data_IF_799990094744
#
_entry.id   IF_799990094744
#
_cell.length_a   1.000
_cell.length_b   1.000
_cell.length_c   1.000
_cell.angle_alpha   90.00
_cell.angle_beta   90.00
_cell.angle_gamma   90.00
#
_symmetry.space_group_name_H-M   'P 1'
#
loop_
_entity.id
_entity.type
_entity.pdbx_description
1 polymer ?
#
# COMPACT_ATOMS: atom_id res chain seq x y z
N UNK A 1 -16.40 -11.68 10.82
CA UNK A 1 -15.77 -10.65 9.52
C UNK A 1 -13.97 -10.63 9.87
N UNK A 2 -13.61 -11.29 8.91
CA UNK A 2 -13.70 -11.41 7.61
C UNK A 2 -12.56 -11.36 6.78
N UNK A 3 -12.48 -12.74 5.92
CA UNK A 3 -11.49 -12.52 4.77
C UNK A 3 -11.23 -11.12 4.68
N UNK A 4 -9.84 -10.42 4.35
CA UNK A 4 -9.19 -9.27 3.86
C UNK A 4 -9.99 -8.82 2.56
N UNK A 5 -10.19 -7.66 1.89
CA UNK A 5 -10.35 -7.20 0.60
C UNK A 5 -9.19 -6.86 -0.26
N UNK A 6 -8.27 -6.84 0.62
CA UNK A 6 -6.51 -6.71 0.09
C UNK A 6 -6.12 -7.69 -0.77
N UNK A 7 -6.50 -7.10 -2.19
CA UNK A 7 -6.39 -8.53 -3.15
C UNK A 7 -4.88 -9.31 -3.11
N UNK A 8 -4.12 -8.52 -2.46
CA UNK A 8 -2.30 -8.59 -2.53
C UNK A 8 -2.29 -9.38 -0.53
N UNK A 9 -3.05 -9.96 0.13
CA UNK A 9 -3.14 -10.60 1.02
C UNK A 9 -3.56 -11.71 0.83
N UNK A 10 -2.67 -12.39 0.08
CA UNK A 10 -3.38 -13.86 0.06
C UNK A 10 -2.30 -15.56 0.00
N UNK A 11 -3.21 -16.02 0.87
CA UNK A 11 -2.83 -17.40 1.40
C UNK A 11 -1.52 -18.15 0.19
N UNK A 12 -0.82 -19.15 0.90
CA UNK A 12 -0.29 -20.30 -0.28
C UNK A 12 -0.89 -20.54 -1.31
N UNK A 13 -2.02 -21.06 -0.57
CA UNK A 13 -2.92 -21.84 -1.81
C UNK A 13 -3.81 -20.22 -2.68
N UNK A 14 -3.46 -19.90 -2.43
CA UNK A 14 -4.10 -18.35 -3.14
C UNK A 14 -5.36 -17.70 -2.97
N UNK A 15 -5.80 -18.48 -1.56
CA UNK A 15 -7.05 -17.97 -1.07
C UNK A 15 -6.71 -16.40 -0.37
N UNK A 16 -7.22 -15.73 -0.33
CA UNK A 16 -7.76 -14.16 0.59
C UNK A 16 -7.04 -14.99 2.14
N UNK A 17 -6.13 -14.14 2.71
CA UNK A 17 -6.04 -13.85 3.72
C UNK A 17 -7.21 -12.92 4.67
N UNK A 18 -6.58 -12.83 6.12
CA UNK A 18 -7.47 -12.02 6.83
C UNK A 18 -6.65 -10.38 7.08
N UNK A 19 -7.40 -9.52 7.87
CA UNK A 19 -7.21 -8.47 7.87
C UNK A 19 -7.19 -8.30 9.54
N UNK A 20 -6.22 -7.38 10.44
CA UNK A 20 -6.20 -7.47 11.75
C UNK A 20 -5.99 -5.51 12.22
N UNK A 21 -6.86 -5.19 12.90
CA UNK A 21 -6.65 -3.93 13.22
C UNK A 21 -6.68 -4.07 15.10
N UNK A 22 -5.93 -3.56 15.64
CA UNK A 22 -6.05 -3.26 17.27
C UNK A 22 -6.59 -2.59 17.87
N UNK A 23 -6.82 -1.51 16.91
CA UNK A 23 -7.21 -0.27 17.18
C UNK A 23 -7.37 0.65 15.41
N UNK A 24 -7.80 1.72 15.80
CA UNK A 24 -8.65 2.88 14.89
C UNK A 24 -8.02 3.81 14.98
N UNK A 25 -7.49 4.32 13.86
CA UNK A 25 -6.81 5.51 13.83
C UNK A 25 -5.42 5.66 13.66
N UNK A 26 -5.38 6.48 13.41
CA UNK A 26 -3.74 7.31 13.19
C UNK A 26 -3.31 8.65 12.64
N UNK A 27 -2.29 9.41 13.17
CA UNK A 27 -1.84 10.78 12.80
C UNK A 27 -1.10 10.85 10.68
N UNK A 28 -1.55 11.84 10.62
CA UNK A 28 -1.23 11.63 8.88
C UNK A 28 0.48 12.49 9.12
N UNK A 29 1.13 11.60 8.70
CA UNK A 29 2.59 12.14 8.32
C UNK A 29 3.24 12.30 7.23
N UNK A 30 2.36 12.20 6.26
CA UNK A 30 3.05 11.94 4.44
C UNK A 30 2.04 12.34 3.80
N UNK A 31 1.99 12.52 2.16
CA UNK A 31 1.24 13.04 1.35
C UNK A 31 0.60 11.96 1.26
N UNK A 32 1.02 10.56 1.22
CA UNK A 32 0.39 9.04 1.25
C UNK A 32 -0.74 9.26 2.36
N UNK A 33 -0.88 9.75 3.30
CA UNK A 33 -1.92 10.58 4.30
C UNK A 33 -3.23 11.80 3.53
N UNK A 34 -2.77 12.09 2.44
CA UNK A 34 -3.65 13.39 1.86
C UNK A 34 -4.58 12.06 1.67
N UNK A 35 -6.12 12.14 1.50
CA UNK A 35 -7.33 11.38 1.16
C UNK A 35 -7.17 9.94 1.69
N UNK A 36 -6.31 9.98 2.46
CA UNK A 36 -6.10 8.08 3.37
C UNK A 36 -7.90 7.71 3.13
N UNK A 37 -8.29 6.48 2.53
CA UNK A 37 -8.77 5.79 2.38
C UNK A 37 -9.58 5.18 3.64
N UNK A 38 -8.65 5.08 4.76
CA UNK A 38 -9.08 5.02 6.21
C UNK A 38 -9.94 5.83 6.94
N UNK A 39 -9.77 7.29 6.88
CA UNK A 39 -10.88 8.49 7.57
C UNK A 39 -11.98 8.35 6.61
N UNK A 40 -12.35 7.98 5.77
CA UNK A 40 -13.51 7.89 5.31
C UNK A 40 -13.97 6.70 4.95
N UNK A 41 -13.49 5.36 5.73
CA UNK A 41 -13.85 4.04 5.72
C UNK A 41 -15.45 3.69 6.85
N UNK A 42 -16.05 2.75 6.52
CA UNK A 42 -17.55 2.75 7.47
C UNK A 42 -17.09 2.52 9.27
N UNK A 43 -16.39 1.92 9.67
CA UNK A 43 -15.42 2.13 11.09
C UNK A 43 -15.78 3.26 11.24
N UNK A 44 -14.99 4.32 10.55
CA UNK A 44 -14.52 5.31 11.25
C UNK A 44 -15.39 6.70 11.22
N UNK A 45 -16.62 6.30 9.89
CA UNK A 45 -17.83 6.81 9.67
C UNK A 45 -18.70 6.62 10.86
N UNK A 46 -18.99 5.30 11.52
CA UNK A 46 -19.47 4.92 12.38
C UNK A 46 -18.76 5.93 14.29
N UNK A 47 -17.89 5.52 14.33
CA UNK A 47 -17.37 6.33 15.08
C UNK A 47 -17.84 7.62 15.18
N UNK A 48 -17.29 8.17 14.17
CA UNK A 48 -17.46 9.86 14.18
C UNK A 48 -19.11 10.34 14.46
N UNK A 49 -20.23 9.16 14.37
CA UNK A 49 -21.34 9.63 14.19
C UNK A 49 -21.66 8.83 15.92
N UNK A 50 -20.90 8.34 16.23
CA UNK A 50 -21.10 8.60 17.85
C UNK A 50 -19.81 9.43 18.57
N UNK A 51 -19.56 10.84 18.09
CA UNK A 51 -18.35 11.56 18.65
C UNK A 51 -17.49 11.75 18.81
N UNK A 52 -17.10 9.98 18.41
CA UNK A 52 -15.42 9.93 18.69
C UNK A 52 -14.69 10.15 16.91
N UNK A 53 -13.61 11.04 17.15
CA UNK A 53 -12.68 11.19 16.12
C UNK A 53 -11.36 10.35 16.24
N UNK A 54 -10.91 10.18 15.50
CA UNK A 54 -10.13 8.96 15.58
C UNK A 54 -8.61 9.55 14.77
N UNK A 55 -8.79 10.15 13.82
CA UNK A 55 -7.80 10.52 12.56
C UNK A 55 -7.45 12.26 13.06
N UNK A 56 -5.88 12.43 13.11
CA UNK A 56 -5.12 13.47 13.23
C UNK A 56 -4.52 13.34 14.42
N UNK A 57 -3.51 14.56 14.65
CA UNK A 57 -2.48 14.94 15.46
C UNK A 57 -3.66 15.00 17.11
N UNK A 58 -4.38 15.39 17.22
CA UNK A 58 -5.27 15.48 18.11
C UNK A 58 -6.08 14.80 18.45
N UNK A 59 -6.77 13.12 17.49
CA UNK A 59 -7.47 12.43 18.17
C UNK A 59 -6.46 11.84 18.98
N UNK A 60 -7.71 10.82 19.64
CA UNK A 60 -7.45 9.45 20.46
C UNK A 60 -7.98 8.25 19.45
N UNK A 61 -6.81 7.34 20.05
CA UNK A 61 -7.29 6.05 18.96
C UNK A 61 -8.35 5.22 19.60
N UNK A 62 -8.88 4.64 18.79
CA UNK A 62 -9.57 3.63 19.51
C UNK A 62 -10.03 1.96 19.88
N UNK A 63 -9.36 1.17 20.56
CA UNK A 63 -9.23 0.25 20.78
C UNK A 63 -10.02 -0.38 20.04
N UNK A 64 -9.66 -1.33 19.03
CA UNK A 64 -11.14 -2.56 18.76
C UNK A 64 -11.26 -3.43 19.84
N UNK A 65 -13.06 -4.25 19.31
CA UNK A 65 -13.11 -5.29 20.06
C UNK A 65 -12.72 -6.15 21.22
N UNK A 66 -12.80 -6.95 22.15
CA UNK A 66 -12.29 -7.65 22.49
C UNK A 66 -12.53 -9.18 21.65
N UNK A 67 -13.51 -9.09 20.91
CA UNK A 67 -14.67 -10.39 20.15
C UNK A 67 -13.28 -9.96 18.81
N UNK A 68 -12.58 -9.20 18.59
CA UNK A 68 -11.59 -8.59 17.47
C UNK A 68 -10.28 -9.13 17.62
N UNK A 69 -9.79 -8.80 18.86
CA UNK A 69 -8.71 -9.36 19.40
C UNK A 69 -7.99 -10.68 19.77
N UNK A 70 -9.87 -11.52 19.44
CA UNK A 70 -9.65 -13.54 19.47
C UNK A 70 -9.83 -14.03 18.53
N UNK A 71 -9.61 -13.25 17.12
CA UNK A 71 -9.55 -13.60 15.99
C UNK A 71 -8.45 -14.35 15.10
N UNK A 72 -7.21 -13.63 15.89
CA UNK A 72 -6.14 -14.42 15.12
C UNK A 72 -5.97 -15.25 15.62
N UNK A 73 -6.01 -15.79 17.04
CA UNK A 73 -5.61 -17.22 17.74
C UNK A 73 -6.80 -18.25 16.82
N UNK A 74 -7.52 -17.65 15.90
CA UNK A 74 -8.59 -18.60 15.77
C UNK A 74 -8.16 -19.04 14.12
N UNK A 75 -7.53 -17.79 13.77
CA UNK A 75 -6.85 -18.66 12.24
C UNK A 75 -5.49 -19.01 12.40
N UNK A 76 -4.99 -18.58 13.85
CA UNK A 76 -3.48 -19.22 14.06
C UNK A 76 -3.98 -21.14 14.54
N UNK A 77 -4.94 -21.69 14.76
CA UNK A 77 -5.63 -22.84 14.56
C UNK A 77 -5.64 -23.56 13.51
N UNK A 78 -6.39 -22.67 12.69
CA UNK A 78 -7.45 -23.16 11.20
C UNK A 78 -5.60 -23.63 10.71
N UNK A 79 -4.48 -22.70 10.56
CA UNK A 79 -3.37 -22.88 10.06
C UNK A 79 -2.37 -23.36 10.28
N UNK A 80 -2.30 -24.36 11.61
CA UNK A 80 -1.81 -25.20 12.27
C UNK A 80 -3.01 -26.82 11.85
N UNK A 81 -4.14 -26.46 11.81
CA UNK A 81 -5.03 -27.68 11.21
C UNK A 81 -4.67 -27.80 10.02
N UNK A 82 -4.82 -27.62 9.23
CA UNK A 82 -4.38 -27.40 7.76
C UNK A 82 -3.27 -27.41 6.79
N UNK A 83 -2.19 -27.11 7.54
CA UNK A 83 -0.81 -27.40 7.52
C UNK A 83 -0.44 -26.22 6.36
N UNK A 84 -0.95 -25.53 6.45
CA UNK A 84 -1.56 -23.83 5.11
C UNK A 84 -0.92 -22.75 6.24
N UNK A 85 0.30 -22.22 5.71
CA UNK A 85 -0.05 -20.62 6.41
C UNK A 85 -0.50 -19.46 6.16
N UNK A 86 -1.53 -18.98 6.96
CA UNK A 86 -2.45 -17.97 6.42
C UNK A 86 -1.74 -16.04 6.67
N UNK A 87 -1.88 -15.37 5.72
CA UNK A 87 -1.33 -14.23 5.72
C UNK A 87 -2.65 -13.36 6.52
N UNK A 88 -1.73 -12.24 7.37
CA UNK A 88 -2.86 -11.47 8.08
C UNK A 88 -1.88 -10.05 8.38
N UNK A 89 -2.58 -9.38 7.96
CA UNK A 89 -2.31 -7.88 7.43
C UNK A 89 -2.93 -6.91 8.72
N UNK A 90 -1.72 -6.41 9.28
CA UNK A 90 -1.85 -5.58 10.23
C UNK A 90 -1.15 -4.23 10.05
N UNK A 91 -1.47 -3.09 9.70
CA UNK A 91 -3.05 -2.80 10.19
C UNK A 91 -3.47 -1.99 9.03
N UNK A 92 -5.12 -1.79 8.42
CA UNK A 92 -5.72 -1.58 7.58
C UNK A 92 -6.33 0.08 8.01
N UNK A 93 -6.21 0.18 9.16
CA UNK A 93 -7.38 1.21 9.59
C UNK A 93 -6.39 2.03 10.65
N UNK A 94 -5.25 1.39 10.63
CA UNK A 94 -4.19 1.97 12.27
C UNK A 94 -2.46 1.84 11.38
N UNK A 95 -1.79 2.14 12.29
CA UNK A 95 -0.36 2.29 11.92
C UNK A 95 0.10 1.82 13.35
N UNK A 96 0.54 0.77 13.30
CA UNK A 96 1.54 -0.38 14.77
C UNK A 96 2.65 0.51 15.27
N UNK A 97 2.91 1.27 14.62
CA UNK A 97 4.41 2.07 15.04
C UNK A 97 3.52 3.61 15.47
N UNK A 98 2.38 3.95 15.55
CA UNK A 98 1.97 5.03 15.84
C UNK A 98 2.00 5.36 16.96
N UNK A 99 2.40 6.30 17.79
CA UNK A 99 3.76 6.94 18.78
C UNK A 99 2.51 7.30 19.83
N UNK A 100 1.05 7.04 19.32
CA UNK A 100 0.06 7.87 20.26
C UNK A 100 -0.76 6.59 20.83
N UNK A 101 -0.33 5.65 20.37
CA UNK A 101 -0.84 4.40 20.83
C UNK A 101 0.15 4.23 22.14
N UNK A 102 -0.95 3.89 23.19
CA UNK A 102 -0.42 3.24 24.60
C UNK A 102 0.30 1.97 24.17
N UNK A 103 1.48 2.29 25.07
CA UNK A 103 2.70 1.04 24.91
C UNK A 103 1.82 -0.44 25.26
N UNK A 104 1.25 -0.60 26.25
CA UNK A 104 -0.01 -1.57 26.72
C UNK A 104 -0.42 -2.11 25.28
N UNK A 105 -1.28 -1.27 24.42
CA UNK A 105 -2.34 -1.69 23.42
C UNK A 105 -0.83 -2.51 22.36
N UNK A 106 0.30 -1.90 22.53
CA UNK A 106 1.34 -2.61 21.65
C UNK A 106 2.10 -3.66 22.32
N UNK A 107 2.20 -4.14 23.49
CA UNK A 107 2.51 -4.93 23.81
C UNK A 107 2.03 -6.14 24.15
N UNK A 108 0.21 -5.99 23.56
CA UNK A 108 -1.01 -6.87 23.61
C UNK A 108 -0.89 -7.09 22.30
N UNK A 109 -0.41 -6.29 21.03
CA UNK A 109 -0.37 -6.68 19.69
C UNK A 109 0.71 -7.68 19.32
N UNK A 110 2.08 -7.10 19.97
CA UNK A 110 3.22 -8.10 19.91
C UNK A 110 3.04 -9.69 20.56
N UNK A 111 2.46 -9.80 21.49
CA UNK A 111 2.11 -10.93 22.51
C UNK A 111 0.83 -12.00 21.81
N UNK A 112 0.26 -11.36 21.01
CA UNK A 112 -1.25 -12.03 19.91
C UNK A 112 -0.15 -12.02 18.99
N UNK A 113 0.65 -11.57 18.29
CA UNK A 113 1.56 -11.64 17.60
C UNK A 113 2.57 -13.15 17.56
N UNK A 114 3.37 -13.34 19.07
CA UNK A 114 4.37 -14.29 18.99
C UNK A 114 3.10 -15.09 19.46
N UNK A 115 2.05 -15.46 20.23
CA UNK A 115 1.43 -16.76 20.05
C UNK A 115 0.88 -16.78 19.21
N UNK A 116 0.92 -16.52 17.85
CA UNK A 116 0.24 -16.97 16.55
C UNK A 116 0.97 -17.34 15.68
N UNK A 117 2.17 -18.60 15.96
CA UNK A 117 3.03 -18.43 14.78
C UNK A 117 2.90 -19.10 13.30
N UNK A 118 1.74 -19.75 13.49
CA UNK A 118 1.19 -20.64 12.24
C UNK A 118 1.13 -19.47 10.87
N UNK A 119 0.24 -18.17 11.64
CA UNK A 119 0.17 -16.87 10.67
C UNK A 119 1.40 -16.10 10.43
N UNK A 120 1.15 -15.66 8.93
CA UNK A 120 2.10 -14.69 8.29
C UNK A 120 1.69 -13.28 8.39
N UNK A 121 2.29 -12.82 9.53
CA UNK A 121 2.07 -11.45 9.96
C UNK A 121 2.68 -10.63 8.85
N UNK A 122 1.62 -9.41 7.82
CA UNK A 122 1.59 -8.49 7.01
C UNK A 122 2.36 -7.40 7.90
N UNK A 123 3.18 -6.62 8.38
CA UNK A 123 2.89 -5.59 9.61
C UNK A 123 3.49 -4.30 8.41
N UNK A 124 2.67 -3.34 8.35
CA UNK A 124 2.94 -2.23 7.52
C UNK A 124 2.83 -0.92 8.61
N UNK A 125 4.10 0.17 7.95
CA UNK A 125 3.66 1.27 8.62
C UNK A 125 3.98 2.52 7.85
N UNK A 126 4.39 3.61 8.14
CA UNK A 126 4.55 4.91 7.44
C UNK A 126 5.71 5.11 8.29
N UNK A 127 5.93 5.06 9.75
CA UNK A 127 6.66 5.12 10.90
C UNK A 127 7.77 3.82 11.15
N UNK A 128 8.76 3.58 9.90
CA UNK A 128 9.25 2.57 10.35
C UNK A 128 10.66 2.66 11.51
N UNK A 129 10.67 4.44 11.33
CA UNK A 129 11.53 4.80 11.93
C UNK A 129 11.83 5.32 13.19
N UNK A 130 10.32 4.66 14.21
CA UNK A 130 9.91 4.25 15.41
C UNK A 130 10.17 2.82 15.90
N UNK A 131 10.22 2.01 14.85
CA UNK A 131 10.57 0.43 15.58
C UNK A 131 11.16 0.56 16.84
N UNK A 132 11.99 0.80 17.06
CA UNK A 132 13.60 0.58 17.44
C UNK A 132 12.98 1.11 19.10
N UNK A 133 12.30 2.60 19.04
CA UNK A 133 12.18 2.92 20.55
C UNK A 133 11.11 2.32 20.86
N UNK A 134 9.85 1.83 19.82
CA UNK A 134 8.49 1.45 20.17
C UNK A 134 8.70 -0.02 20.93
N UNK A 135 9.42 -0.65 20.35
CA UNK A 135 10.19 -2.03 20.87
C UNK A 135 10.53 -2.15 22.43
N UNK A 136 11.72 -1.62 22.37
CA UNK A 136 12.56 -0.41 23.43
C UNK A 136 11.26 -0.50 24.97
N UNK A 137 10.32 0.13 24.28
CA UNK A 137 9.55 0.70 25.54
C UNK A 137 8.09 -0.85 26.03
N UNK A 138 8.37 -1.15 24.43
CA UNK A 138 7.39 -2.65 24.92
C UNK A 138 8.07 -3.43 25.47
N UNK A 139 9.57 -3.90 25.56
CA UNK A 139 10.24 -4.75 26.37
C UNK A 139 10.42 -4.28 27.90
N UNK A 140 10.68 -2.79 28.26
CA UNK A 140 10.27 -2.58 29.51
C UNK A 140 8.88 -2.85 30.12
N UNK A 141 8.10 -2.78 29.33
CA UNK A 141 6.79 -2.75 30.08
C UNK A 141 6.49 -4.19 30.50
N UNK A 142 7.00 -5.31 29.18
CA UNK A 142 6.70 -6.82 29.41
C UNK A 142 7.62 -6.96 30.77
N UNK A 143 8.80 -6.36 30.73
CA UNK A 143 9.03 -6.81 32.00
C UNK A 143 9.25 -6.76 32.88
N UNK A 144 8.51 -5.04 33.10
CA UNK A 144 8.18 -5.30 34.86
C UNK A 144 6.99 -5.75 34.83
N UNK A 145 5.85 -6.25 33.81
CA UNK A 145 4.82 -7.20 34.10
C UNK A 145 4.88 -8.77 34.19
N UNK A 146 5.93 -9.22 34.57
CA UNK A 146 6.20 -10.21 34.43
C UNK A 146 6.06 -10.90 33.35
N UNK A 147 6.10 -10.70 32.20
CA UNK A 147 5.56 -11.11 31.31
C UNK A 147 7.19 -11.85 30.15
N UNK A 148 7.72 -12.17 31.11
CA UNK A 148 9.37 -13.26 30.41
C UNK A 148 9.27 -13.41 29.45
N UNK A 149 8.37 -14.78 28.57
CA UNK A 149 8.60 -15.16 27.50
C UNK A 149 8.40 -14.05 26.29
N UNK A 150 7.68 -12.96 26.58
CA UNK A 150 7.10 -11.79 25.61
C UNK A 150 8.26 -10.87 25.38
N UNK A 151 9.12 -10.61 27.18
CA UNK A 151 10.68 -9.82 27.17
C UNK A 151 11.47 -10.61 26.43
N UNK A 152 11.78 -11.79 26.33
CA UNK A 152 12.65 -12.90 25.89
C UNK A 152 12.42 -12.56 24.34
N UNK A 153 11.20 -12.56 23.91
CA UNK A 153 11.27 -12.52 22.44
C UNK A 153 11.56 -11.33 21.80
N UNK A 154 10.70 -10.20 22.44
CA UNK A 154 11.01 -8.66 22.37
C UNK A 154 12.68 -8.57 22.16
N UNK A 155 13.24 -9.01 23.20
CA UNK A 155 15.01 -8.68 23.19
C UNK A 155 15.54 -9.49 21.95
N UNK A 156 15.22 -10.79 21.57
CA UNK A 156 15.78 -11.67 20.37
C UNK A 156 15.36 -10.50 19.43
N UNK A 157 14.35 -9.86 19.25
CA UNK A 157 14.23 -9.24 18.01
C UNK A 157 15.26 -7.71 17.89
N UNK A 158 15.08 -7.06 19.12
CA UNK A 158 16.33 -5.95 18.49
C UNK A 158 17.68 -6.56 18.65
N UNK A 159 17.97 -7.26 19.82
CA UNK A 159 19.50 -8.15 19.01
C UNK A 159 19.72 -8.65 17.39
N UNK A 160 18.57 -8.42 16.41
CA UNK A 160 18.84 -8.95 15.32
C UNK A 160 17.75 -10.34 15.27
N UNK A 161 17.42 -10.94 15.63
CA UNK A 161 16.90 -12.76 15.72
C UNK A 161 15.29 -11.83 15.39
N UNK A 162 15.15 -11.68 14.29
CA UNK A 162 13.44 -11.19 13.69
C UNK A 162 12.73 -12.58 13.80
N UNK A 163 11.98 -12.06 14.14
CA UNK A 163 10.35 -13.88 14.50
C UNK A 163 10.48 -13.80 12.91
N UNK A 164 10.46 -15.12 12.28
CA UNK A 164 10.19 -15.82 10.93
C UNK A 164 9.08 -15.27 10.16
N UNK A 165 7.92 -15.58 11.16
CA UNK A 165 6.50 -15.03 10.57
C UNK A 165 5.50 -13.66 10.84
N UNK A 166 6.69 -12.97 10.74
CA UNK A 166 6.53 -11.55 10.87
C UNK A 166 7.47 -10.50 9.96
N UNK A 167 6.44 -10.08 9.27
CA UNK A 167 7.05 -9.99 7.37
C UNK A 167 6.77 -8.15 7.75
N UNK A 168 7.43 -7.29 7.76
CA UNK A 168 7.81 -5.65 7.94
C UNK A 168 7.71 -4.88 6.31
N UNK A 169 6.90 -4.24 6.56
CA UNK A 169 6.21 -3.45 5.41
C UNK A 169 6.76 -2.05 5.87
N UNK A 170 7.02 -0.93 4.79
CA UNK A 170 6.90 0.25 4.68
C UNK A 170 6.09 0.67 3.52
N UNK A 171 5.06 1.49 3.98
CA UNK A 171 4.36 2.63 2.53
C UNK A 171 5.49 4.17 2.12
N UNK A 172 5.85 3.90 1.33
CA UNK A 172 6.37 5.06 0.74
C UNK A 172 5.65 5.70 -1.15
N UNK A 173 5.78 6.42 -0.71
CA UNK A 173 4.91 7.41 -1.85
C UNK A 173 5.35 8.03 -2.89
N UNK A 174 6.72 8.22 -2.62
CA UNK A 174 7.37 9.33 -4.23
C UNK A 174 9.23 8.68 -3.38
N UNK A 175 10.40 9.34 -4.00
CA UNK A 175 11.62 9.43 -4.01
C UNK A 175 11.96 9.68 -2.54
N UNK A 176 11.28 10.83 -2.17
CA UNK A 176 11.87 11.62 -1.03
C UNK A 176 11.57 10.48 0.69
N UNK A 177 10.28 10.05 0.60
CA UNK A 177 9.84 9.26 1.33
C UNK A 177 10.74 7.71 0.76
N UNK A 178 10.85 7.40 -0.28
CA UNK A 178 12.26 6.25 -0.04
C UNK A 178 13.90 6.66 0.20
N UNK A 179 14.01 7.92 0.32
CA UNK A 179 15.20 7.91 0.52
C UNK A 179 15.27 7.86 1.76
N UNK A 180 14.60 8.83 2.98
CA UNK A 180 13.87 8.38 4.05
C UNK A 180 13.97 7.29 4.52
N UNK A 181 13.29 6.07 4.31
CA UNK A 181 12.68 5.10 5.32
C UNK A 181 12.88 3.87 4.93
N UNK A 182 13.63 3.88 3.38
CA UNK A 182 13.77 2.26 2.69
C UNK A 182 15.02 1.89 3.94
N UNK A 183 16.24 3.07 3.39
CA UNK A 183 17.65 2.14 4.58
C UNK A 183 16.91 2.16 6.15
N UNK A 184 15.65 3.11 6.77
CA UNK A 184 15.13 2.42 7.93
C UNK A 184 14.89 1.13 7.96
N UNK A 185 14.22 0.95 7.27
CA UNK A 185 13.48 -0.71 6.53
C UNK A 185 14.65 -1.72 6.68
N UNK A 186 15.40 -1.38 5.99
CA UNK A 186 16.46 -2.78 5.53
C UNK A 186 17.62 -2.94 7.09
N UNK A 187 17.64 -1.48 7.89
CA UNK A 187 18.14 -1.75 9.12
C UNK A 187 17.30 -2.10 10.00
N UNK A 188 16.13 -2.40 9.90
CA UNK A 188 15.17 -2.95 10.92
C UNK A 188 15.16 -4.47 10.70
N UNK A 189 15.62 -5.44 12.20
CA UNK A 189 15.69 -6.79 11.53
C UNK A 189 13.90 -7.52 11.22
N UNK A 190 13.89 -8.21 9.92
CA UNK A 190 12.67 -8.43 9.77
C UNK A 190 12.81 -9.69 9.31
N UNK A 191 12.26 -10.97 8.58
CA UNK A 191 13.09 -12.04 7.84
C UNK A 191 12.37 -11.60 6.81
N UNK A 192 11.08 -10.80 6.21
CA UNK A 192 10.87 -10.36 4.85
C UNK A 192 10.97 -9.08 5.01
N UNK A 193 10.85 -8.32 3.87
CA UNK A 193 10.96 -6.82 4.07
C UNK A 193 10.07 -6.19 2.88
N UNK A 194 9.72 -5.50 2.43
CA UNK A 194 8.19 -5.03 1.36
C UNK A 194 8.02 -3.70 1.77
N UNK A 195 7.92 -3.17 0.56
CA UNK A 195 7.41 -1.77 -0.06
C UNK A 195 5.65 -1.97 -0.40
N UNK A 196 5.12 -1.18 0.01
CA UNK A 196 3.88 -0.53 -0.35
C UNK A 196 3.52 0.70 -0.73
N UNK A 197 3.82 0.98 -2.49
CA UNK A 197 3.42 2.43 -3.08
C UNK A 197 2.50 2.47 -3.47
N UNK A 198 1.39 2.60 -2.95
CA UNK A 198 -0.01 2.76 -2.76
C UNK A 198 -0.82 3.68 -2.11
N UNK A 199 -0.62 4.93 -2.13
CA UNK A 199 -0.52 5.82 -3.66
C UNK A 199 0.66 6.01 -4.52
N UNK A 200 1.33 5.39 -5.39
CA UNK A 200 2.59 6.03 -5.97
C UNK A 200 2.33 7.58 -6.51
N UNK A 201 2.73 8.43 -5.97
CA UNK A 201 2.41 10.14 -6.25
C UNK A 201 3.54 10.49 -6.34
N UNK A 202 4.77 9.74 -7.73
CA UNK A 202 5.65 10.27 -7.65
C UNK A 202 6.39 9.27 -8.31
N UNK A 203 7.85 9.79 -9.13
CA UNK A 203 8.72 8.88 -10.02
C UNK A 203 9.69 8.44 -8.53
N UNK A 204 9.36 7.03 -9.10
CA UNK A 204 10.66 6.45 -8.16
C UNK A 204 11.96 5.41 -8.57
N UNK A 205 13.45 6.15 -8.57
CA UNK A 205 14.80 5.64 -8.85
C UNK A 205 15.28 4.95 -7.59
N UNK A 206 15.69 3.60 -7.50
CA UNK A 206 16.37 2.45 -6.62
C UNK A 206 18.17 3.09 -7.13
N UNK A 207 18.34 3.68 -8.28
CA UNK A 207 19.54 3.57 -8.63
C UNK A 207 20.30 4.73 -7.64
N UNK A 208 22.03 4.60 -6.78
CA UNK A 208 22.29 4.99 -5.91
C UNK A 208 22.19 4.77 -5.06
N UNK A 209 20.81 4.20 -4.92
CA UNK A 209 20.14 3.94 -3.10
C UNK A 209 21.11 2.37 -2.74
N UNK A 210 21.91 2.67 -2.11
CA UNK A 210 22.30 2.01 -1.18
C UNK A 210 21.72 0.85 -0.21
N UNK A 211 21.69 -0.13 -0.20
CA UNK A 211 21.56 -1.12 1.34
C UNK A 211 21.93 -0.48 2.29
N UNK A 212 23.45 -0.50 2.04
CA UNK A 212 24.31 0.09 3.89
C UNK A 212 25.02 1.32 3.04
N UNK A 213 24.14 2.37 3.16
CA UNK A 213 24.70 3.80 2.82
C UNK A 213 26.18 4.39 3.87
N UNK A 214 26.53 3.60 4.55
CA UNK A 214 28.24 3.69 5.38
C UNK A 214 28.49 3.02 5.08
N UNK A 215 28.33 1.93 3.56
CA UNK A 215 29.32 1.24 2.87
C UNK A 215 28.97 1.36 1.67
N UNK A 216 28.91 2.19 0.65
CA UNK A 216 28.56 2.41 -0.26
C UNK A 216 29.46 1.12 -1.46
N UNK A 217 30.67 1.28 -1.00
CA UNK A 217 31.63 0.07 -1.52
C UNK A 217 31.17 -2.00 -1.67
N UNK A 218 30.14 -1.99 -0.87
CA UNK A 218 29.39 -2.78 -0.76
C UNK A 218 28.45 -3.21 -2.43
N UNK A 219 28.23 -2.33 -2.87
CA UNK A 219 27.46 -2.27 -4.24
C UNK A 219 26.10 -2.51 -4.13
N UNK A 220 25.71 -2.98 -3.24
CA UNK A 220 24.46 -3.89 -2.59
C UNK A 220 23.21 -2.89 -2.88
N UNK A 221 22.52 -2.68 -3.82
CA UNK A 221 21.36 -1.67 -4.06
C UNK A 221 20.43 -1.73 -3.16
N UNK A 222 19.28 -1.08 -2.61
CA UNK A 222 18.40 -1.25 -1.80
C UNK A 222 17.29 -2.61 -1.92
N UNK A 223 17.17 -1.91 -3.58
CA UNK A 223 15.93 -2.98 -3.96
C UNK A 223 16.55 -4.48 -4.02
N UNK A 224 17.70 -4.92 -4.44
CA UNK A 224 18.29 -5.73 -4.00
C UNK A 224 17.86 -6.83 -2.05
N UNK A 225 17.73 -6.05 -1.86
CA UNK A 225 17.57 -6.18 -0.24
C UNK A 225 15.78 -5.97 -0.05
N UNK A 226 15.01 -5.53 -0.48
CA UNK A 226 13.19 -6.07 -0.71
C UNK A 226 13.03 -7.49 -0.93
N UNK A 227 11.91 -7.99 -0.29
CA UNK A 227 11.38 -9.35 -0.97
C UNK A 227 10.36 -8.86 -1.58
N UNK A 228 9.60 -8.17 -1.59
CA UNK A 228 8.20 -7.39 -2.14
C UNK A 228 8.30 -6.02 -2.69
N UNK A 229 7.51 -5.60 -3.69
CA UNK A 229 7.52 -4.35 -4.02
C UNK A 229 6.03 -4.56 -4.62
N UNK A 230 4.80 -3.89 -3.53
CA UNK A 230 3.80 -3.76 -4.33
C UNK A 230 3.22 -1.52 -4.61
N UNK A 231 2.67 -1.70 -5.62
CA UNK A 231 2.59 -0.14 -6.36
C UNK A 231 0.82 -0.36 -6.57
N UNK A 232 0.31 0.68 -6.67
CA UNK A 232 -0.98 1.10 -6.85
C UNK A 232 -1.21 2.65 -7.09
N UNK A 233 -2.32 2.90 -7.81
CA UNK A 233 -2.79 4.42 -7.73
C UNK A 233 -3.94 4.79 -6.69
N UNK A 234 -3.82 5.90 -6.48
CA UNK A 234 -5.04 6.17 -5.55
C UNK A 234 -5.99 6.36 -5.51
N UNK A 235 -7.18 5.46 -4.71
CA UNK A 235 -8.78 5.36 -4.86
C UNK A 235 -9.73 6.73 -4.01
N UNK A 236 -10.80 6.62 -4.24
CA UNK A 236 -11.05 7.79 -3.63
C UNK A 236 -11.84 8.72 -4.58
N UNK A 237 -12.55 9.09 -4.07
CA UNK A 237 -13.42 10.74 -4.73
C UNK A 237 -12.33 11.70 -5.04
N UNK A 238 -11.37 12.33 -4.46
CA UNK A 238 -10.08 12.76 -4.53
C UNK A 238 -9.02 12.54 -5.13
N UNK A 239 -9.19 11.23 -5.09
CA UNK A 239 -7.97 10.76 -6.24
C UNK A 239 -6.99 11.04 -6.81
N UNK A 240 -5.63 11.07 -6.92
CA UNK A 240 -4.49 12.24 -7.95
C UNK A 240 -3.79 11.13 -8.43
N UNK A 241 -4.06 11.67 -10.27
CA UNK A 241 -3.37 10.43 -11.27
C UNK A 241 -2.36 10.02 -10.88
N UNK A 242 -1.98 8.95 -10.92
CA UNK A 242 -0.19 8.07 -11.69
C UNK A 242 0.07 8.03 -12.94
N UNK A 243 1.38 8.63 -13.06
CA UNK A 243 1.96 8.17 -14.30
C UNK A 243 2.23 7.22 -14.39
N UNK A 244 1.73 6.77 -15.98
CA UNK A 244 1.89 4.70 -15.87
C UNK A 244 3.26 4.84 -16.16
N UNK A 245 4.78 5.80 -16.65
CA UNK A 245 6.33 5.52 -16.63
C UNK A 245 6.88 5.36 -15.04
N UNK A 246 6.10 5.83 -14.31
CA UNK A 246 6.44 5.25 -12.76
C UNK A 246 6.01 4.09 -12.26
N UNK A 247 5.07 3.59 -12.63
CA UNK A 247 5.20 1.97 -12.01
C UNK A 247 5.64 1.40 -13.22
N UNK A 248 5.60 1.86 -14.55
CA UNK A 248 6.52 0.58 -15.52
C UNK A 248 8.36 0.82 -15.09
N UNK A 249 8.81 2.08 -14.75
CA UNK A 249 9.77 2.20 -14.12
C UNK A 249 10.11 1.06 -13.12
N UNK A 250 9.44 1.34 -11.96
CA UNK A 250 9.00 0.46 -10.96
C UNK A 250 9.35 -1.35 -11.16
N UNK A 251 8.41 -1.54 -12.30
CA UNK A 251 8.39 -2.67 -12.77
C UNK A 251 9.56 -3.41 -13.08
N UNK A 252 10.30 -2.43 -14.06
CA UNK A 252 11.35 -2.65 -14.81
C UNK A 252 12.52 -2.88 -13.78
N UNK A 253 12.93 -1.72 -13.01
CA UNK A 253 13.94 -2.31 -11.95
C UNK A 253 13.60 -3.38 -10.65
N UNK A 254 12.28 -3.98 -10.75
CA UNK A 254 12.58 -4.87 -9.72
C UNK A 254 12.82 -5.80 -10.47
N UNK A 255 12.59 -6.27 -11.68
CA UNK A 255 12.35 -7.57 -12.92
C UNK A 255 14.50 -7.21 -12.88
N UNK A 256 14.84 -6.19 -13.02
CA UNK A 256 15.81 -6.15 -13.07
C UNK A 256 17.21 -7.06 -12.28
N UNK A 257 16.50 -6.79 -10.71
CA UNK A 257 17.06 -7.07 -9.54
C UNK A 257 16.02 -8.73 -8.94
N UNK A 258 15.24 -9.28 -10.03
CA UNK A 258 14.20 -10.10 -9.24
C UNK A 258 13.61 -10.12 -8.10
N UNK A 259 13.06 -9.14 -7.88
CA UNK A 259 12.12 -8.50 -6.85
C UNK A 259 11.21 -8.64 -7.06
N UNK A 260 9.85 -9.53 -6.78
CA UNK A 260 8.77 -9.82 -6.64
C UNK A 260 8.21 -8.05 -6.76
N UNK A 261 7.46 -8.30 -7.95
CA UNK A 261 6.47 -6.97 -8.32
C UNK A 261 4.71 -7.28 -8.13
N UNK A 262 4.35 -6.37 -7.61
CA UNK A 262 2.75 -6.59 -8.08
C UNK A 262 2.26 -5.27 -8.37
N UNK A 263 1.65 -5.16 -9.23
CA UNK A 263 0.80 -4.04 -9.91
C UNK A 263 -0.70 -4.28 -9.39
N UNK A 264 -0.74 -3.67 -8.02
CA UNK A 264 -2.19 -3.93 -7.67
C UNK A 264 -3.49 -3.53 -8.52
N UNK A 265 -3.29 -1.85 -8.81
CA UNK A 265 -4.56 -1.51 -9.52
C UNK A 265 -4.04 0.19 -10.10
N UNK A 266 -4.62 1.04 -11.24
CA UNK A 266 -4.70 1.96 -11.31
C UNK A 266 -5.48 2.85 -10.67
N UNK A 267 -6.28 2.68 -9.62
CA UNK A 267 -6.86 3.44 -8.55
C UNK A 267 -8.20 4.24 -9.32
N UNK A 268 -8.20 5.48 -9.66
CA UNK A 268 -9.55 5.75 -9.84
C UNK A 268 -9.07 6.96 -11.52
N UNK A 269 -8.07 7.03 -11.77
CA UNK A 269 -7.32 7.38 -12.81
C UNK A 269 -6.88 6.14 -13.93
N UNK A 270 -7.42 6.24 -15.25
CA UNK A 270 -6.46 5.36 -16.12
C UNK A 270 -6.18 5.94 -17.66
N UNK A 271 -4.80 6.03 -17.51
CA UNK A 271 -3.87 6.52 -18.68
C UNK A 271 -4.44 5.88 -19.81
N UNK A 272 -4.61 7.11 -21.07
CA UNK A 272 -4.91 6.97 -22.35
C UNK A 272 -3.59 6.04 -22.80
N UNK A 273 -2.90 5.67 -22.96
CA UNK A 273 -2.12 4.66 -23.32
C UNK A 273 -2.48 3.04 -22.76
N UNK A 274 -3.07 3.00 -21.83
CA UNK A 274 -4.04 2.04 -21.23
C UNK A 274 -4.91 1.47 -21.84
N UNK A 275 -5.83 2.07 -22.43
CA UNK A 275 -7.16 2.20 -23.13
C UNK A 275 -6.82 1.32 -24.64
N UNK A 276 -8.02 0.56 -24.40
CA UNK A 276 -7.86 0.54 -26.18
C UNK A 276 -9.06 1.53 -26.74
N UNK A 277 -9.37 1.62 -27.87
CA UNK A 277 -9.96 2.70 -29.22
C UNK A 277 -11.28 2.62 -28.46
N UNK A 278 -12.20 1.52 -28.19
CA UNK A 278 -13.46 1.20 -27.77
C UNK A 278 -13.66 1.55 -26.29
N UNK A 279 -12.70 1.63 -25.60
CA UNK A 279 -13.15 2.19 -24.31
C UNK A 279 -13.15 3.91 -24.01
N UNK A 280 -12.24 4.27 -25.08
CA UNK A 280 -11.87 6.15 -25.01
C UNK A 280 -12.71 6.42 -25.43
N UNK A 281 -13.39 5.84 -26.84
CA UNK A 281 -14.55 6.16 -27.56
C UNK A 281 -16.11 6.17 -26.50
N UNK A 282 -16.33 5.81 -25.46
CA UNK A 282 -17.15 5.45 -24.66
C UNK A 282 -17.46 6.29 -23.97
N UNK A 283 -16.12 6.97 -23.42
CA UNK A 283 -16.01 8.03 -22.40
C UNK A 283 -16.62 9.96 -23.37
N UNK A 284 -16.74 9.16 -24.40
CA UNK A 284 -17.37 10.92 -25.10
C UNK A 284 -18.47 10.21 -25.51
N UNK A 285 -19.48 11.21 -25.45
CA UNK A 285 -20.97 11.37 -26.13
C UNK A 285 -20.67 12.55 -27.26
N UNK A 286 -21.39 12.49 -28.59
CA UNK A 286 -21.98 13.16 -29.90
C UNK A 286 -22.48 14.77 -28.82
N UNK A 287 -21.92 15.50 -29.50
CA UNK A 287 -22.77 16.96 -29.24
C UNK A 287 -24.14 17.29 -30.21
N UNK A 288 -23.95 16.37 -30.99
CA UNK A 288 -25.53 15.79 -32.10
C UNK A 288 -25.84 14.85 -32.43
N UNK A 289 -27.36 14.62 -31.87
CA UNK A 289 -27.20 13.58 -32.52
C UNK A 289 -28.08 13.26 -33.85
N UNK A 290 -27.61 12.05 -34.54
CA UNK A 290 -27.97 12.07 -36.01
C UNK A 290 -29.25 11.85 -36.02
N UNK A 291 -29.92 12.35 -37.23
CA UNK A 291 -31.81 12.21 -37.53
C UNK A 291 -31.31 11.04 -38.65
N UNK A 292 -32.56 10.71 -38.99
CA UNK A 292 -32.47 8.99 -39.68
C UNK A 292 -31.97 9.30 -40.95
N UNK A 293 -31.52 10.45 -42.13
CA UNK A 293 -30.75 10.54 -42.81
C UNK A 293 -29.37 11.09 -42.87
N UNK A 294 -28.90 11.09 -41.83
CA UNK A 294 -27.74 12.15 -40.98
C UNK A 294 -26.62 10.98 -41.02
N UNK A 295 -25.50 10.95 -41.50
CA UNK A 295 -24.35 10.02 -40.78
C UNK A 295 -24.29 10.77 -39.50
N UNK A 296 -23.85 9.80 -38.38
CA UNK A 296 -23.61 10.28 -37.32
C UNK A 296 -21.65 10.77 -36.92
N UNK A 297 -21.07 10.05 -37.92
CA UNK A 297 -19.56 10.12 -38.11
C UNK A 297 -19.38 11.55 -38.48
N UNK A 298 -20.17 12.24 -39.51
CA UNK A 298 -20.26 13.42 -40.01
C UNK A 298 -20.54 14.43 -39.36
N UNK A 299 -21.23 14.00 -38.19
CA UNK A 299 -21.99 15.34 -37.29
C UNK A 299 -21.29 15.51 -36.15
N UNK A 300 -20.32 14.22 -35.59
CA UNK A 300 -19.07 14.23 -34.79
C UNK A 300 -18.20 14.54 -35.32
N UNK A 301 -17.54 14.90 -36.90
CA UNK A 301 -16.07 16.08 -37.19
C UNK A 301 -17.11 17.44 -36.67
N UNK A 302 -18.01 17.82 -37.23
CA UNK A 302 -18.30 19.08 -37.45
C UNK A 302 -18.38 19.76 -35.92
N UNK A 303 -19.49 18.78 -35.35
CA UNK A 303 -20.14 19.54 -33.63
C UNK A 303 -19.02 18.83 -32.85
N UNK A 304 -18.29 18.24 -33.08
CA UNK A 304 -17.11 17.46 -31.88
C UNK A 304 -18.05 16.34 -31.18
N UNK A 305 -17.58 15.91 -30.52
CA UNK A 305 -18.25 15.03 -29.13
C UNK A 305 -17.56 15.64 -28.02
N UNK A 306 -17.99 15.25 -26.81
CA UNK A 306 -17.48 16.19 -25.62
C UNK A 306 -17.43 14.75 -24.32
N UNK A 307 -16.12 14.88 -23.89
CA UNK A 307 -15.95 13.63 -22.90
C UNK A 307 -16.95 13.67 -21.15
N UNK A 308 -17.20 12.83 -20.85
CA UNK A 308 -18.37 12.88 -20.02
C UNK A 308 -17.75 12.69 -18.74
N UNK A 309 -16.54 12.35 -18.60
CA UNK A 309 -15.45 11.99 -17.11
C UNK A 309 -14.28 13.46 -17.07
N UNK A 310 -14.00 13.70 -15.59
CA UNK A 310 -12.90 14.63 -16.02
C UNK A 310 -11.70 13.91 -16.31
N UNK A 311 -10.86 14.43 -16.87
CA UNK A 311 -9.31 14.05 -17.59
C UNK A 311 -8.37 15.20 -16.88
N UNK A 312 -7.17 14.89 -17.25
CA UNK A 312 -6.01 15.71 -17.09
C UNK A 312 -4.94 15.09 -18.01
N UNK A 313 -3.49 15.80 -17.53
CA UNK A 313 -2.42 15.87 -18.28
C UNK A 313 -1.50 15.67 -17.38
N UNK A 314 -0.88 14.77 -17.08
CA UNK A 314 -0.13 14.19 -15.94
C UNK A 314 1.56 14.07 -16.55
N UNK A 315 2.51 14.71 -15.83
CA UNK A 315 3.52 15.04 -16.34
C UNK A 315 4.69 13.71 -15.24
N UNK A 316 5.95 13.63 -15.85
CA UNK A 316 6.72 12.61 -15.24
C UNK A 316 7.02 12.86 -13.95
N UNK A 317 7.03 14.62 -13.79
CA UNK A 317 7.96 15.48 -12.39
C UNK A 317 6.38 15.24 -11.45
N UNK A 318 5.37 14.83 -12.29
CA UNK A 318 4.37 14.82 -10.85
C UNK A 318 3.31 16.22 -11.06
N UNK A 319 3.60 16.53 -11.96
CA UNK A 319 2.50 18.03 -12.31
C UNK A 319 1.25 17.12 -13.32
N UNK A 320 0.19 18.16 -12.72
CA UNK A 320 -1.25 17.82 -13.54
C UNK A 320 -1.42 19.26 -13.57
N UNK A 321 -2.18 19.26 -15.07
CA UNK A 321 -2.72 19.86 -16.17
C UNK A 321 -3.47 19.79 -16.93
N UNK A 322 -4.26 21.01 -16.82
CA UNK A 322 -5.48 20.65 -17.83
C UNK A 322 -5.44 21.15 -19.42
N UNK A 323 -6.22 19.96 -20.06
CA UNK A 323 -5.69 19.77 -21.22
C UNK A 323 -5.59 20.86 -22.16
N UNK A 324 -6.53 21.67 -22.08
CA UNK A 324 -6.12 23.21 -22.77
C UNK A 324 -5.15 23.73 -22.29
N UNK A 325 -4.46 24.07 -21.44
CA UNK A 325 -3.88 25.06 -20.83
C UNK A 325 -2.59 24.96 -21.40
N UNK A 326 -2.37 26.14 -21.80
CA UNK A 326 -0.93 26.56 -22.54
C UNK A 326 0.22 25.37 -21.71
N UNK A 327 1.14 24.75 -22.88
CA UNK A 327 2.26 23.77 -22.16
C UNK A 327 1.79 22.59 -21.57
N UNK A 328 0.37 21.78 -21.70
CA UNK A 328 0.06 20.59 -21.07
C UNK A 328 0.44 19.89 -21.83
N UNK A 329 1.09 19.83 -22.80
CA UNK A 329 1.85 18.85 -23.54
C UNK A 329 3.37 19.25 -23.89
N UNK A 330 4.54 19.95 -23.19
CA UNK A 330 5.57 20.36 -23.21
C UNK A 330 6.38 19.14 -23.83
N UNK A 331 7.43 19.09 -24.82
CA UNK A 331 8.07 18.29 -25.15
C UNK A 331 9.31 18.00 -24.12
N UNK A 332 9.00 16.78 -23.60
CA UNK A 332 10.50 16.56 -22.99
C UNK A 332 9.34 15.85 -21.53
N UNK A 333 8.49 16.61 -20.96
CA UNK A 333 7.88 15.89 -19.52
C UNK A 333 6.90 14.93 -19.47
N UNK A 334 7.05 14.26 -20.56
CA UNK A 334 6.19 12.86 -20.88
C UNK A 334 5.05 12.76 -20.41
N UNK A 335 4.06 14.12 -20.74
CA UNK A 335 2.79 14.55 -20.88
C UNK A 335 2.24 12.80 -20.89
N UNK A 336 1.06 12.87 -20.41
CA UNK A 336 0.04 11.72 -20.66
C UNK A 336 -0.97 11.87 -20.21
N UNK A 337 -2.02 12.10 -21.06
CA UNK A 337 -3.90 12.30 -20.94
C UNK A 337 -4.43 10.68 -19.93
N UNK A 338 -5.03 11.35 -19.10
CA UNK A 338 -5.42 10.48 -17.98
C UNK A 338 -7.21 10.79 -17.87
N UNK A 339 -7.47 9.62 -17.65
CA UNK A 339 -9.07 10.05 -17.34
C UNK A 339 -9.74 9.14 -16.01
N UNK A 340 -10.60 10.11 -15.21
CA UNK A 340 -11.19 9.28 -14.24
C UNK A 340 -12.26 8.31 -14.26
N UNK A 341 -11.91 7.31 -14.49
CA UNK A 341 -12.93 6.20 -15.20
C UNK A 341 -13.80 5.32 -14.40
N UNK A 342 -13.44 5.98 -13.04
CA UNK A 342 -13.74 4.78 -11.78
C UNK A 342 -12.20 3.40 -10.65
N UNK A 343 -12.67 3.15 -9.95
CA UNK A 343 -11.59 2.34 -9.67
C UNK A 343 -11.95 1.07 -10.65
N UNK A 344 -12.63 0.39 -10.66
CA UNK A 344 -13.42 -0.71 -11.58
C UNK A 344 -13.35 -0.61 -12.73
N UNK A 345 -13.31 0.54 -13.68
CA UNK A 345 -13.04 0.83 -14.84
C UNK A 345 -11.49 0.52 -15.08
N UNK A 346 -11.02 1.42 -14.23
CA UNK A 346 -9.21 1.94 -14.16
C UNK A 346 -8.43 0.32 -14.29
N UNK A 347 -9.06 -0.51 -13.19
CA UNK A 347 -8.79 -2.16 -13.08
C UNK A 347 -7.64 -2.13 -12.42
N UNK A 348 -6.83 -3.46 -13.31
CA UNK A 348 -5.28 -3.90 -12.79
C UNK A 348 -4.63 -4.45 -13.91
N UNK A 349 -4.56 -4.22 -15.26
CA UNK A 349 -3.72 -4.60 -16.38
C UNK A 349 -2.98 -3.43 -16.13
N UNK A 350 -1.67 -3.61 -16.74
CA UNK A 350 -0.36 -2.77 -16.46
C UNK A 350 0.17 -3.23 -18.04
N UNK A 351 0.27 -2.22 -19.52
CA UNK A 351 0.41 -2.93 -20.35
C UNK A 351 -0.51 -4.29 -21.30
N UNK A 352 -1.66 -4.27 -20.73
CA UNK A 352 -2.57 -5.33 -20.77
C UNK A 352 -2.04 -6.76 -20.04
N UNK A 353 -1.38 -6.25 -19.16
CA UNK A 353 -0.72 -7.82 -18.56
C UNK A 353 -0.93 -7.86 -16.74
N UNK A 354 -1.12 -8.82 -16.15
CA UNK A 354 -1.92 -8.66 -14.92
C UNK A 354 -0.04 -8.86 -14.30
N UNK A 355 0.38 -8.55 -12.81
CA UNK A 355 1.41 -7.88 -12.29
C UNK A 355 1.10 -8.91 -10.90
N UNK A 356 1.34 -10.00 -10.39
CA UNK A 356 0.40 -10.30 -9.63
C UNK A 356 1.20 -11.43 -8.88
N UNK A 357 2.80 -10.86 -8.83
CA UNK A 357 3.76 -11.84 -8.21
C UNK A 357 4.28 -11.34 -6.49
N UNK A 358 4.11 -12.37 -5.84
CA UNK A 358 4.65 -12.22 -3.96
C UNK A 358 5.62 -13.01 -3.87
N UNK A 359 6.38 -12.91 -2.56
CA UNK A 359 7.40 -13.35 -2.14
C UNK A 359 6.36 -15.25 -1.78
N UNK A 360 7.38 -16.15 -1.78
CA UNK A 360 7.37 -17.26 -1.84
C UNK A 360 7.22 -17.67 -0.44
N UNK A 361 6.69 -18.47 0.26
CA UNK A 361 6.29 -18.31 1.72
C UNK A 361 7.80 -19.27 2.26
N UNK A 362 8.16 -18.81 3.73
CA UNK A 362 9.40 -19.47 4.25
C UNK A 362 9.18 -20.95 3.62
N UNK A 363 9.88 -22.18 3.16
CA UNK A 363 9.69 -23.70 3.61
C UNK A 363 9.75 -23.73 5.10
N UNK A 364 8.91 -24.48 5.52
CA UNK A 364 9.06 -24.55 7.17
C UNK A 364 10.17 -25.75 7.08
N UNK A 365 10.87 -25.25 8.06
CA UNK A 365 12.14 -25.90 8.04
C UNK A 365 11.55 -27.39 8.71
N UNK A 366 12.22 -28.56 7.90
CA UNK A 366 11.47 -30.10 8.05
C UNK A 366 12.00 -30.06 9.89
#
# INVERSE_FOLDING_TARGET
>A
MAETVIEWVRNQDGELGYTFNGWIGCEPISRGCDGCYAEVDTPTRVLRAKGIETWGPHAERHRTSAANWRMPKRWDRKAAESSTRLRVFCASLSDWLDNKVPVQWLVELLDLVRQTPNLDWLMLTKRIGNWRSRLEAALELASSSGMSDLASWIADWLAGRAPAHVWLGATVVNQVEVDRDVVKLLRTPAARRFLSMEPLLGPVSFEGVFANPNNPADGTNALEALDWVIVGGESGPNARPMHPDWVRSLRDQCAAVVVPFLFKQWGEWLPINQQDEAFTNRLYVSNRKARLHQDQGVLDDIYGRRCTVPYAVVHTDGSVHELLEPMAFRGGTGAMMTFKVDKKAAGRLLDGRRHDDSPEPALLAA
#
